data_IF_319087889327
#
_entry.id   IF_319087889327
#
_cell.length_a   1.000
_cell.length_b   1.000
_cell.length_c   1.000
_cell.angle_alpha   90.00
_cell.angle_beta   90.00
_cell.angle_gamma   90.00
#
_symmetry.space_group_name_H-M   'P 1'
#
loop_
_entity.id
_entity.type
_entity.pdbx_description
1 polymer ?
#
# COMPACT_ATOMS: atom_id res chain seq x y z
N UNK A 1 5.44 -20.33 15.96
CA UNK A 1 5.08 -19.97 17.28
C UNK A 1 5.31 -18.67 17.32
N UNK A 2 4.04 -17.74 17.30
CA UNK A 2 3.97 -16.27 17.69
C UNK A 2 3.49 -16.11 18.79
N UNK A 3 4.60 -15.01 19.48
CA UNK A 3 4.23 -13.68 20.74
C UNK A 3 3.24 -13.10 20.79
N UNK A 4 2.71 -13.49 21.77
CA UNK A 4 1.11 -11.91 22.30
C UNK A 4 1.79 -10.53 22.25
N UNK A 5 2.45 -10.27 22.48
CA UNK A 5 3.12 -9.27 23.02
C UNK A 5 4.31 -8.40 21.86
N UNK A 6 4.00 -6.97 22.03
CA UNK A 6 4.67 -5.91 21.14
C UNK A 6 6.13 -5.74 22.12
N UNK A 7 6.84 -6.82 21.92
CA UNK A 7 8.35 -6.31 22.43
C UNK A 7 9.27 -5.37 21.89
N UNK A 8 9.40 -4.44 21.78
CA UNK A 8 10.37 -2.88 21.81
C UNK A 8 10.53 -3.54 20.28
N UNK A 9 10.39 -3.36 19.46
CA UNK A 9 10.71 -3.57 18.03
C UNK A 9 11.94 -4.62 17.54
N UNK A 10 11.62 -5.78 17.93
CA UNK A 10 12.45 -7.06 17.51
C UNK A 10 11.71 -8.30 16.73
N UNK A 11 12.31 -8.55 15.79
CA UNK A 11 11.67 -9.07 14.60
C UNK A 11 11.65 -10.48 15.30
N UNK A 12 12.72 -10.85 16.01
CA UNK A 12 12.60 -12.20 16.58
C UNK A 12 13.00 -12.70 17.85
N UNK A 13 12.07 -12.61 18.83
CA UNK A 13 12.22 -12.96 20.35
C UNK A 13 12.69 -14.36 20.62
N UNK A 14 13.51 -14.72 21.43
CA UNK A 14 13.95 -15.97 22.03
C UNK A 14 13.21 -16.34 23.52
N UNK A 15 11.91 -16.63 23.52
CA UNK A 15 11.52 -17.19 24.76
C UNK A 15 11.50 -18.68 24.98
N UNK A 16 12.15 -19.31 26.26
CA UNK A 16 12.60 -20.66 26.94
C UNK A 16 13.25 -21.47 25.64
N UNK A 17 14.37 -21.09 25.13
CA UNK A 17 15.19 -21.71 24.30
C UNK A 17 14.79 -21.45 22.90
N UNK A 18 13.22 -21.43 22.72
CA UNK A 18 12.52 -21.43 21.00
C UNK A 18 12.72 -20.27 20.61
N UNK A 19 12.65 -20.01 19.18
CA UNK A 19 12.95 -18.72 18.61
C UNK A 19 11.41 -18.38 18.41
N UNK A 20 10.65 -17.42 18.52
CA UNK A 20 9.49 -16.65 18.69
C UNK A 20 9.77 -15.54 17.35
N UNK A 21 8.30 -15.84 16.87
CA UNK A 21 8.12 -14.52 15.52
C UNK A 21 7.02 -13.63 16.36
N UNK A 22 7.76 -12.68 16.00
CA UNK A 22 7.06 -11.48 16.61
C UNK A 22 5.74 -11.12 15.50
N UNK A 23 4.67 -10.33 16.18
CA UNK A 23 3.63 -9.66 15.23
C UNK A 23 4.48 -8.84 14.25
N UNK A 24 5.20 -8.24 14.58
CA UNK A 24 6.14 -7.16 14.15
C UNK A 24 6.66 -7.55 12.45
N UNK A 25 7.10 -8.94 12.27
CA UNK A 25 7.73 -9.67 11.34
C UNK A 25 6.11 -9.94 10.80
N UNK A 26 5.36 -10.98 10.93
CA UNK A 26 3.93 -11.22 10.55
C UNK A 26 3.40 -9.38 9.33
N UNK A 27 3.65 -8.35 9.93
CA UNK A 27 2.75 -7.71 9.22
C UNK A 27 3.86 -7.03 8.38
N UNK A 28 5.12 -6.90 8.58
CA UNK A 28 6.11 -6.68 7.70
C UNK A 28 6.67 -7.63 6.61
N UNK A 29 6.10 -8.64 6.82
CA UNK A 29 5.83 -9.77 5.59
C UNK A 29 4.60 -10.04 4.97
N UNK A 30 3.25 -9.54 4.99
CA UNK A 30 2.40 -9.05 4.53
C UNK A 30 2.48 -7.67 3.70
N UNK A 31 3.39 -7.03 4.46
CA UNK A 31 3.26 -5.83 3.84
C UNK A 31 4.40 -6.03 2.27
N UNK A 32 5.60 -6.49 2.40
CA UNK A 32 6.54 -6.80 1.47
C UNK A 32 5.76 -7.98 0.33
N UNK A 33 5.08 -9.17 0.95
CA UNK A 33 4.49 -9.80 -0.21
C UNK A 33 3.11 -8.95 -0.79
N UNK A 34 2.46 -8.07 -0.18
CA UNK A 34 1.69 -7.02 -0.94
C UNK A 34 2.21 -6.60 -1.84
N UNK A 35 3.65 -5.58 -1.76
CA UNK A 35 4.21 -4.70 -2.97
C UNK A 35 4.43 -5.68 -3.54
N UNK A 36 5.15 -6.96 -3.53
CA UNK A 36 5.79 -7.83 -4.51
C UNK A 36 4.21 -8.20 -5.83
N UNK A 37 3.39 -8.16 -5.02
CA UNK A 37 1.73 -8.39 -5.81
C UNK A 37 1.51 -7.15 -6.68
N UNK A 38 1.94 -6.18 -6.04
CA UNK A 38 1.19 -5.27 -6.59
C UNK A 38 2.78 -4.39 -7.96
N UNK A 39 3.62 -4.96 -8.07
CA UNK A 39 4.96 -4.83 -9.13
C UNK A 39 4.27 -5.91 -9.98
N UNK A 40 3.72 -6.95 -9.76
CA UNK A 40 3.55 -7.49 -10.80
C UNK A 40 2.66 -6.80 -11.99
N UNK A 41 1.97 -6.16 -11.43
CA UNK A 41 0.97 -5.67 -12.47
C UNK A 41 1.48 -4.07 -12.71
N UNK A 42 2.01 -3.65 -11.63
CA UNK A 42 2.01 -1.98 -12.18
C UNK A 42 4.26 -2.35 -12.92
N UNK A 43 4.35 -3.55 -13.01
CA UNK A 43 5.60 -3.29 -13.96
C UNK A 43 5.26 -3.42 -15.48
N UNK A 44 4.44 -4.14 -15.90
CA UNK A 44 3.62 -4.23 -17.12
C UNK A 44 3.06 -2.59 -17.66
N UNK A 45 2.68 -2.19 -16.82
CA UNK A 45 1.81 -0.82 -17.23
C UNK A 45 2.96 0.27 -17.25
N UNK A 46 4.47 0.16 -16.38
CA UNK A 46 5.16 0.76 -16.24
C UNK A 46 5.89 1.23 -17.69
N UNK A 47 6.07 -0.40 -18.11
CA UNK A 47 6.52 -0.52 -19.41
C UNK A 47 6.24 -0.28 -20.53
N UNK A 48 4.62 -0.35 -20.48
CA UNK A 48 3.88 0.28 -21.95
C UNK A 48 4.39 1.68 -21.41
N UNK A 49 4.51 3.00 -20.58
CA UNK A 49 5.05 3.93 -20.74
C UNK A 49 6.22 4.29 -20.75
N UNK A 50 7.21 3.60 -20.01
CA UNK A 50 8.77 3.92 -20.03
C UNK A 50 9.77 2.78 -20.18
N UNK A 51 10.46 2.65 -21.27
CA UNK A 51 10.63 1.79 -21.74
C UNK A 51 12.58 1.47 -21.04
N UNK A 52 12.75 2.68 -20.26
CA UNK A 52 13.74 2.21 -19.05
C UNK A 52 13.87 1.29 -18.37
N UNK A 53 14.18 -0.27 -18.36
CA UNK A 53 14.18 -0.93 -17.05
C UNK A 53 14.40 -0.74 -16.24
N UNK A 54 16.05 0.01 -16.18
CA UNK A 54 16.40 0.50 -14.88
C UNK A 54 16.23 1.11 -14.26
N UNK A 55 14.95 2.31 -14.37
CA UNK A 55 14.08 2.83 -13.65
C UNK A 55 12.65 2.29 -12.87
N UNK A 56 12.41 1.26 -13.68
CA UNK A 56 11.58 0.30 -13.34
C UNK A 56 12.22 -0.48 -12.10
N UNK A 57 13.18 -1.00 -12.03
CA UNK A 57 13.93 -1.64 -10.87
C UNK A 57 14.34 -1.14 -10.15
N UNK A 58 14.71 -0.12 -10.12
CA UNK A 58 15.69 0.55 -8.94
C UNK A 58 14.19 1.18 -8.41
N UNK A 59 12.76 1.97 -8.64
CA UNK A 59 12.07 2.44 -8.21
C UNK A 59 11.76 0.88 -7.36
N UNK A 60 11.41 0.15 -7.78
CA UNK A 60 10.83 -1.11 -6.73
C UNK A 60 11.13 -1.31 -5.42
N UNK A 61 12.70 -1.74 -5.73
CA UNK A 61 13.99 -1.90 -5.14
C UNK A 61 13.85 -1.00 -3.95
N UNK A 62 13.93 0.27 -4.34
CA UNK A 62 13.85 1.20 -2.98
C UNK A 62 12.47 1.23 -2.74
N UNK A 63 11.41 1.18 -3.18
CA UNK A 63 10.24 0.77 -2.45
C UNK A 63 10.18 -0.13 -1.29
N UNK A 64 10.88 -1.30 -1.11
CA UNK A 64 10.77 -2.14 -0.48
C UNK A 64 11.51 -2.12 0.24
N UNK A 65 13.31 -1.57 0.34
CA UNK A 65 14.37 -0.77 0.91
C UNK A 65 13.74 -0.14 2.18
N UNK A 66 12.91 0.52 1.65
CA UNK A 66 12.23 2.01 2.87
C UNK A 66 11.28 1.19 3.72
N UNK A 67 10.91 -0.22 3.71
CA UNK A 67 9.83 -0.61 4.77
C UNK A 67 9.87 -0.13 6.49
N UNK A 68 11.33 -0.65 6.46
CA UNK A 68 11.24 -0.62 8.49
C UNK A 68 11.10 0.75 8.54
N UNK A 69 11.59 2.05 7.81
CA UNK A 69 11.32 2.93 8.17
C UNK A 69 9.69 3.75 8.20
N UNK A 70 9.28 2.75 7.01
CA UNK A 70 7.98 3.20 6.79
C UNK A 70 6.96 2.58 7.80
N UNK A 71 7.26 1.43 8.59
CA UNK A 71 6.18 0.90 9.46
C UNK A 71 6.25 1.53 10.13
N UNK A 72 7.13 2.45 11.02
CA UNK A 72 7.28 3.53 12.36
C UNK A 72 5.85 4.17 11.83
N UNK A 73 5.68 4.79 10.82
CA UNK A 73 5.39 6.02 10.15
C UNK A 73 3.67 5.55 10.09
N UNK A 74 3.54 4.18 9.75
CA UNK A 74 2.64 3.60 9.12
C UNK A 74 1.61 3.23 10.42
N UNK A 75 2.16 2.65 10.95
CA UNK A 75 1.86 2.64 12.78
C UNK A 75 0.98 3.87 13.19
N UNK A 76 1.59 5.20 13.30
CA UNK A 76 1.46 5.96 13.57
C UNK A 76 0.34 6.90 12.93
N UNK A 77 0.02 6.28 11.47
CA UNK A 77 -0.80 6.93 10.44
C UNK A 77 -1.81 5.88 10.64
N UNK A 78 -2.14 4.93 10.57
CA UNK A 78 -3.40 4.04 10.86
C UNK A 78 -4.21 3.95 11.54
N UNK A 79 -4.26 5.28 12.41
CA UNK A 79 -5.38 5.72 13.04
C UNK A 79 -6.17 6.83 11.68
N UNK A 80 -5.42 7.33 10.51
CA UNK A 80 -5.75 8.09 9.59
C UNK A 80 -6.48 7.19 8.10
N UNK A 81 -6.69 5.70 8.19
CA UNK A 81 -6.76 5.15 7.32
C UNK A 81 -7.77 4.20 7.14
N UNK A 82 -8.63 4.92 7.63
CA UNK A 82 -10.50 4.19 8.37
C UNK A 82 -11.01 4.21 7.19
N UNK A 83 -11.47 5.63 6.30
CA UNK A 83 -11.90 5.73 5.57
C UNK A 83 -11.32 5.33 3.88
N UNK A 84 -9.91 5.09 3.71
CA UNK A 84 -9.23 4.65 2.71
C UNK A 84 -9.61 3.50 1.75
N UNK A 85 -10.10 2.34 2.40
CA UNK A 85 -10.30 1.17 1.67
C UNK A 85 -11.38 1.46 0.98
N UNK A 86 -12.23 2.49 1.08
CA UNK A 86 -13.78 3.28 0.21
C UNK A 86 -13.24 3.58 -0.57
N UNK A 87 -12.33 4.47 -0.52
CA UNK A 87 -11.15 5.36 -1.60
C UNK A 87 -11.11 4.39 -2.59
N UNK A 88 -9.82 3.62 -2.46
CA UNK A 88 -9.38 2.21 -2.93
C UNK A 88 -10.42 1.72 -3.52
N UNK A 89 -11.40 1.17 -3.03
CA UNK A 89 -12.43 0.40 -3.97
C UNK A 89 -12.82 1.32 -5.26
N UNK A 90 -13.23 2.58 -5.27
CA UNK A 90 -13.70 3.43 -6.41
C UNK A 90 -12.23 3.81 -7.07
N UNK A 91 -11.26 3.68 -6.63
CA UNK A 91 -10.48 3.49 -7.56
C UNK A 91 -9.84 2.08 -8.32
N UNK A 92 -10.09 1.75 -8.00
CA UNK A 92 -10.39 -0.15 -8.55
C UNK A 92 -11.26 -0.18 -9.73
N UNK A 93 -12.42 0.12 -9.28
CA UNK A 93 -13.10 0.22 -10.52
C UNK A 93 -12.72 1.08 -11.67
N UNK A 94 -12.62 2.49 -11.26
CA UNK A 94 -12.48 3.41 -11.82
C UNK A 94 -11.38 2.84 -13.12
N UNK A 95 -10.48 2.16 -12.49
CA UNK A 95 -9.04 1.66 -13.30
C UNK A 95 -9.40 0.53 -14.47
N UNK A 96 -10.18 -0.69 -13.40
CA UNK A 96 -10.28 -1.58 -14.11
C UNK A 96 -11.66 -1.37 -15.61
N UNK A 97 -12.65 -0.12 -15.15
CA UNK A 97 -12.73 0.32 -16.24
C UNK A 97 -12.56 1.12 -17.38
N UNK A 98 -11.21 1.97 -16.98
CA UNK A 98 -10.48 2.48 -17.88
C UNK A 98 -9.62 1.47 -18.67
N UNK A 99 -9.12 0.29 -18.24
CA UNK A 99 -8.43 -0.64 -18.77
C UNK A 99 -9.21 -1.45 -19.81
N UNK A 100 -10.23 -1.73 -19.45
CA UNK A 100 -11.18 -2.52 -20.66
C UNK A 100 -11.21 -1.47 -21.24
N UNK A 101 -12.13 -0.17 -21.46
CA UNK A 101 -12.41 1.01 -22.45
C UNK A 101 -11.04 1.52 -23.23
N UNK A 102 -9.50 1.05 -22.83
CA UNK A 102 -8.50 1.25 -23.69
C UNK A 102 -8.34 0.17 -24.41
N UNK A 103 -8.58 -0.81 -24.02
CA UNK A 103 -9.34 -2.36 -25.09
C UNK A 103 -9.95 -1.78 -25.96
N UNK A 104 -10.79 -1.35 -25.89
CA UNK A 104 -11.86 -1.25 -27.00
C UNK A 104 -11.48 0.31 -27.76
N UNK A 105 -10.24 0.88 -27.52
CA UNK A 105 -9.88 1.87 -28.42
C UNK A 105 -9.82 3.12 -27.88
N UNK A 106 -11.03 3.62 -26.55
CA UNK A 106 -11.14 4.66 -25.82
C UNK A 106 -10.15 4.98 -25.09
N UNK A 107 -8.78 6.13 -25.30
CA UNK A 107 -7.57 6.28 -24.66
C UNK A 107 -7.86 7.88 -24.22
N UNK A 108 -8.23 7.21 -22.77
CA UNK A 108 -8.53 8.27 -22.13
C UNK A 108 -6.92 8.86 -21.27
N UNK A 109 -6.64 10.42 -21.69
CA UNK A 109 -5.72 10.83 -20.93
C UNK A 109 -5.08 10.53 -19.56
N UNK A 110 -4.06 9.90 -19.54
CA UNK A 110 -3.38 10.28 -18.25
C UNK A 110 -3.51 11.05 -17.52
N UNK A 111 -3.17 12.16 -17.57
CA UNK A 111 -3.31 13.25 -16.66
C UNK A 111 -4.67 13.52 -15.98
N UNK A 112 -5.43 13.34 -16.64
CA UNK A 112 -7.24 13.36 -16.36
C UNK A 112 -7.41 12.14 -15.28
N UNK A 113 -6.87 10.96 -15.47
CA UNK A 113 -7.13 9.67 -14.74
C UNK A 113 -6.75 10.28 -13.37
N UNK A 114 -5.58 10.51 -13.49
CA UNK A 114 -4.34 10.95 -12.33
C UNK A 114 -5.03 11.96 -11.60
N UNK A 115 -5.56 13.03 -12.20
CA UNK A 115 -6.35 13.79 -11.22
C UNK A 115 -7.94 13.30 -10.39
N UNK A 116 -8.33 12.46 -11.09
CA UNK A 116 -9.77 11.73 -10.74
C UNK A 116 -9.40 11.01 -9.24
N UNK A 117 -8.30 9.88 -9.61
CA UNK A 117 -7.37 9.00 -8.82
C UNK A 117 -6.83 10.43 -7.44
N UNK A 118 -6.15 11.34 -7.43
CA UNK A 118 -5.60 12.16 -6.74
C UNK A 118 -6.91 12.74 -5.98
N UNK A 119 -8.25 13.70 -7.03
CA UNK A 119 -9.59 13.70 -5.73
C UNK A 119 -10.03 13.04 -4.92
N UNK A 120 -9.83 11.46 -5.66
CA UNK A 120 -10.61 10.15 -4.44
C UNK A 120 -9.84 10.10 -3.36
N UNK A 121 -8.54 9.86 -3.46
CA UNK A 121 -7.52 9.81 -2.48
C UNK A 121 -7.87 11.29 -1.51
N UNK A 122 -7.54 12.37 -2.04
CA UNK A 122 -8.08 13.83 -1.41
C UNK A 122 -8.97 13.52 -0.37
N UNK A 123 -10.48 13.18 -0.88
CA UNK A 123 -11.67 13.22 -0.12
C UNK A 123 -11.53 12.01 0.55
N UNK A 124 -10.98 11.05 0.53
CA UNK A 124 -11.09 9.71 1.27
C UNK A 124 -10.34 10.48 2.66
N UNK A 125 -8.92 10.79 2.13
CA UNK A 125 -8.48 11.40 3.46
C UNK A 125 -8.95 12.34 4.25
N UNK A 126 -9.22 13.17 3.72
CA UNK A 126 -10.23 14.65 4.21
C UNK A 126 -11.33 13.80 4.84
N UNK A 127 -11.65 13.42 4.46
CA UNK A 127 -13.46 12.16 5.12
C UNK A 127 -12.75 11.94 6.45
N UNK A 128 -11.47 11.15 5.93
CA UNK A 128 -10.83 10.22 7.51
C UNK A 128 -9.99 11.00 8.81
N UNK A 129 -9.48 12.36 8.65
CA UNK A 129 -9.91 13.30 9.05
C UNK A 129 -10.35 14.23 9.83
N UNK A 130 -11.24 14.76 9.36
CA UNK A 130 -12.53 14.87 9.47
C UNK A 130 -13.79 14.38 10.24
N UNK A 131 -13.79 13.39 10.31
CA UNK A 131 -14.32 12.48 11.36
C UNK A 131 -13.09 11.90 12.15
N UNK A 132 -12.51 11.86 13.12
CA UNK A 132 -12.08 11.13 14.33
C UNK A 132 -13.05 10.28 14.99
N UNK A 133 -12.31 9.34 15.01
CA UNK A 133 -13.43 8.19 16.11
C UNK A 133 -13.82 9.04 17.12
N UNK A 134 -15.16 9.13 17.56
CA UNK A 134 -15.83 9.04 18.51
C UNK A 134 -15.63 8.09 19.75
N UNK A 135 -14.63 7.79 20.31
CA UNK A 135 -14.50 7.11 21.63
C UNK A 135 -15.13 6.10 21.50
N UNK A 136 -15.27 5.17 21.14
CA UNK A 136 -15.71 3.93 21.48
C UNK A 136 -15.54 3.36 22.38
N UNK A 137 -15.80 3.27 23.38
CA UNK A 137 -16.23 2.83 24.94
C UNK A 137 -15.78 1.41 25.30
#
# INVERSE_FOLDING_TARGET
PVTSDYRNGYFFVKENGKRFVTPLFIVLLVIESTDVVFAVDSIPAVLAISHDPFIVYTSNVMAILGLRALYFALAAVMRLFRFLHYGLSVILIYVGCKMIAAQLGFHINTEISLGIIASVLAVSIITSIYIPEGVQK
#
